data_IF_066950978546
#
_entry.id   IF_066950978546
#
_cell.length_a   1.000
_cell.length_b   1.000
_cell.length_c   1.000
_cell.angle_alpha   90.00
_cell.angle_beta   90.00
_cell.angle_gamma   90.00
#
_symmetry.space_group_name_H-M   'P 1'
#
loop_
_entity.id
_entity.type
_entity.pdbx_description
1 polymer ?
#
# COMPACT_ATOMS: atom_id res chain seq x y z
N UNK A 1 -26.66 -4.29 59.62
CA UNK A 1 -26.29 -3.25 58.05
C UNK A 1 -25.87 -3.97 57.08
N UNK A 2 -26.38 -4.97 56.75
CA UNK A 2 -26.00 -6.16 55.74
C UNK A 2 -27.60 -5.71 54.23
N UNK A 3 -27.06 -6.17 52.93
CA UNK A 3 -28.01 -6.28 52.45
C UNK A 3 -28.72 -4.58 51.54
N UNK A 4 -27.46 -3.91 51.17
CA UNK A 4 -27.56 -3.04 49.38
C UNK A 4 -26.67 -2.64 48.39
N UNK A 5 -25.59 -3.43 48.49
CA UNK A 5 -24.68 -3.62 47.41
C UNK A 5 -24.38 -4.67 46.55
N UNK A 6 -25.74 -5.47 46.48
CA UNK A 6 -25.96 -6.37 45.18
C UNK A 6 -26.42 -6.17 43.82
N UNK A 7 -26.83 -4.84 43.41
CA UNK A 7 -27.87 -4.83 42.33
C UNK A 7 -27.47 -3.45 41.36
N UNK A 8 -26.21 -3.08 41.57
CA UNK A 8 -25.89 -1.65 40.93
C UNK A 8 -24.50 -2.44 39.96
N UNK A 9 -24.26 -3.64 39.30
CA UNK A 9 -23.00 -3.85 38.33
C UNK A 9 -23.75 -4.98 37.12
N UNK A 10 -24.83 -4.52 36.75
CA UNK A 10 -25.34 -4.99 35.36
C UNK A 10 -25.91 -3.53 34.70
N UNK A 11 -25.35 -2.85 33.99
CA UNK A 11 -25.04 -1.44 33.23
C UNK A 11 -23.61 -0.86 32.97
N UNK A 12 -22.95 -1.90 33.06
CA UNK A 12 -21.46 -1.63 32.80
C UNK A 12 -21.20 -2.00 31.06
N UNK A 13 -21.22 -0.58 30.56
CA UNK A 13 -20.84 -0.75 28.99
C UNK A 13 -20.83 -1.85 27.33
N UNK A 14 -21.91 -2.29 27.04
CA UNK A 14 -21.69 -1.94 25.66
C UNK A 14 -21.33 -0.91 25.30
N UNK A 15 -20.14 -0.50 25.03
CA UNK A 15 -19.49 0.09 24.16
C UNK A 15 -19.02 -0.42 22.89
N UNK A 16 -20.23 -0.82 22.17
CA UNK A 16 -19.93 -0.86 20.42
C UNK A 16 -18.98 0.14 19.99
N UNK A 17 -18.02 -0.41 19.53
CA UNK A 17 -17.47 0.51 18.39
C UNK A 17 -17.91 0.65 17.33
N UNK A 18 -18.93 1.61 17.39
CA UNK A 18 -19.58 2.30 16.00
C UNK A 18 -18.39 3.06 15.31
N UNK A 19 -17.58 2.62 14.15
CA UNK A 19 -17.19 3.28 12.99
C UNK A 19 -17.89 4.04 12.67
N UNK A 20 -18.09 4.83 12.95
CA UNK A 20 -19.45 5.82 12.60
C UNK A 20 -18.62 6.30 11.32
N UNK A 21 -18.83 5.66 9.74
CA UNK A 21 -18.88 6.06 8.65
C UNK A 21 -19.37 7.08 8.49
N UNK A 22 -19.08 8.22 7.83
CA UNK A 22 -20.14 9.51 7.50
C UNK A 22 -21.09 9.11 6.78
N UNK A 23 -21.86 9.73 6.96
CA UNK A 23 -23.41 9.36 6.05
C UNK A 23 -23.44 10.11 4.61
N UNK A 24 -23.79 10.24 4.22
CA UNK A 24 -24.01 10.83 2.56
C UNK A 24 -24.87 12.17 3.51
N UNK A 25 -25.57 12.03 4.40
CA UNK A 25 -26.41 13.08 5.02
C UNK A 25 -25.68 13.81 5.87
N UNK A 26 -23.99 13.40 6.56
CA UNK A 26 -22.99 14.50 6.73
C UNK A 26 -22.28 15.15 5.87
N UNK A 27 -21.91 14.92 4.94
CA UNK A 27 -21.48 15.45 3.85
C UNK A 27 -22.28 16.48 3.03
N UNK A 28 -23.97 16.46 3.49
CA UNK A 28 -25.09 17.33 2.67
C UNK A 28 -24.95 18.59 3.79
N UNK A 29 -24.77 18.55 4.73
CA UNK A 29 -24.22 19.33 5.85
C UNK A 29 -23.06 20.55 5.76
N UNK A 30 -22.27 19.47 4.82
CA UNK A 30 -20.74 20.30 4.96
C UNK A 30 -20.90 21.42 4.04
N UNK A 31 -20.33 22.74 3.89
CA UNK A 31 -20.33 23.77 2.81
C UNK A 31 -19.11 23.41 1.90
N UNK A 32 -19.18 23.98 0.86
CA UNK A 32 -18.38 23.68 -0.09
C UNK A 32 -17.30 23.52 0.07
N UNK A 33 -16.81 24.52 0.87
CA UNK A 33 -15.63 24.67 0.58
C UNK A 33 -14.90 23.64 1.85
N UNK A 34 -15.59 22.87 2.59
CA UNK A 34 -15.23 21.88 3.45
C UNK A 34 -15.05 20.91 2.55
N UNK A 35 -16.01 20.34 1.70
CA UNK A 35 -15.87 19.50 0.87
C UNK A 35 -14.86 19.61 -0.15
N UNK A 36 -14.16 20.85 -0.83
CA UNK A 36 -13.12 20.22 -1.24
C UNK A 36 -12.15 20.36 -0.02
N UNK A 37 -11.66 20.75 1.05
CA UNK A 37 -10.59 20.67 1.66
C UNK A 37 -10.95 19.17 1.57
N UNK A 38 -11.66 18.12 1.94
CA UNK A 38 -11.78 16.87 2.47
C UNK A 38 -11.78 16.08 1.27
N UNK A 39 -11.73 16.27 -0.37
CA UNK A 39 -11.38 16.10 -1.36
C UNK A 39 -9.72 16.38 -2.01
N UNK A 40 -9.48 17.12 -1.86
CA UNK A 40 -7.92 18.00 -1.52
C UNK A 40 -7.10 16.66 -0.37
N UNK A 41 -7.66 16.61 0.63
CA UNK A 41 -6.72 15.91 1.66
C UNK A 41 -6.71 14.83 0.68
N UNK A 42 -7.48 13.87 0.27
CA UNK A 42 -7.45 12.65 -0.50
C UNK A 42 -7.08 12.73 -1.47
N UNK A 43 -6.05 13.89 -2.22
CA UNK A 43 -5.67 14.42 -3.43
C UNK A 43 -6.67 14.00 -5.15
N UNK A 44 -7.78 14.42 -4.35
CA UNK A 44 -8.80 14.42 -5.35
C UNK A 44 -9.37 15.65 -5.70
N UNK A 45 -9.19 15.95 -6.72
CA UNK A 45 -10.25 17.21 -7.57
C UNK A 45 -11.49 17.37 -8.59
N UNK A 46 -11.78 17.56 -8.11
CA UNK A 46 -13.83 17.46 -8.53
C UNK A 46 -13.62 18.28 -10.11
N UNK A 47 -12.76 18.33 -11.11
CA UNK A 47 -12.92 18.83 -12.25
C UNK A 47 -14.07 18.73 -12.68
N UNK A 48 -15.07 20.00 -12.80
CA UNK A 48 -16.75 20.14 -13.29
C UNK A 48 -17.47 20.06 -12.16
N UNK A 49 -17.58 19.54 -11.20
CA UNK A 49 -18.01 20.15 -10.49
C UNK A 49 -19.07 21.35 -10.04
N UNK A 50 -20.08 21.79 -10.73
CA UNK A 50 -20.78 22.78 -10.62
C UNK A 50 -21.75 23.24 -9.71
N UNK A 51 -22.64 21.82 -8.98
CA UNK A 51 -23.18 21.98 -8.16
C UNK A 51 -22.80 21.64 -6.84
N UNK A 52 -23.24 21.95 -5.55
CA UNK A 52 -23.15 21.10 -3.96
C UNK A 52 -23.12 20.02 -4.07
N UNK A 53 -24.10 19.40 -4.96
CA UNK A 53 -24.41 18.08 -4.90
C UNK A 53 -23.70 16.91 -5.38
N UNK A 54 -22.74 17.22 -6.79
CA UNK A 54 -21.85 17.12 -7.10
C UNK A 54 -20.82 16.85 -6.21
N UNK A 55 -20.25 17.58 -5.29
CA UNK A 55 -18.96 17.62 -4.40
C UNK A 55 -19.77 16.57 -3.28
N UNK A 56 -21.12 16.69 -2.75
CA UNK A 56 -21.51 16.02 -1.89
C UNK A 56 -21.43 14.23 -2.15
N UNK A 57 -21.85 14.36 -3.45
CA UNK A 57 -21.76 12.66 -4.30
C UNK A 57 -19.75 11.92 -4.46
N UNK A 58 -19.60 13.15 -4.56
CA UNK A 58 -17.98 12.60 -4.48
C UNK A 58 -17.30 12.31 -3.85
N UNK A 59 -17.63 13.57 -2.73
CA UNK A 59 -16.91 13.51 -1.11
C UNK A 59 -17.61 12.09 -0.75
N UNK A 60 -18.96 11.56 -0.43
CA UNK A 60 -19.58 10.27 -0.23
C UNK A 60 -18.89 9.12 -0.87
N UNK A 61 -19.05 8.76 -2.08
CA UNK A 61 -18.14 8.04 -3.16
C UNK A 61 -16.61 7.88 -2.80
N UNK A 62 -16.32 9.05 -2.05
CA UNK A 62 -14.81 8.51 -1.61
C UNK A 62 -14.29 8.66 -0.20
N UNK A 63 -15.73 8.51 0.88
CA UNK A 63 -15.28 8.86 1.81
C UNK A 63 -14.24 7.91 2.78
N UNK A 64 -14.34 7.04 2.13
CA UNK A 64 -13.12 5.91 2.94
C UNK A 64 -11.95 5.95 2.26
N UNK A 65 -11.75 6.55 1.32
CA UNK A 65 -10.33 6.86 0.88
C UNK A 65 -9.37 7.89 1.72
N UNK A 66 -8.54 7.24 2.31
CA UNK A 66 -7.43 7.83 3.45
C UNK A 66 -7.34 9.43 2.80
N UNK A 67 -6.96 10.07 4.02
CA UNK A 67 -5.90 11.81 2.93
C UNK A 67 -4.58 11.28 2.52
N UNK A 68 -4.12 12.14 2.02
CA UNK A 68 -2.58 11.72 1.66
C UNK A 68 -1.82 12.19 2.53
N UNK A 69 -0.92 11.51 3.00
CA UNK A 69 -0.08 11.74 3.94
C UNK A 69 -0.99 10.96 5.54
N UNK A 70 -1.85 10.68 5.44
CA UNK A 70 -2.39 10.11 6.54
C UNK A 70 -1.80 9.23 7.25
N UNK A 71 -1.01 9.48 8.23
CA UNK A 71 -0.22 7.64 8.79
C UNK A 71 -1.36 6.54 9.26
N UNK A 72 -1.17 6.13 8.58
CA UNK A 72 -1.82 4.51 8.54
C UNK A 72 -0.93 3.79 9.54
N UNK A 73 -1.08 3.93 10.80
CA UNK A 73 -0.04 3.02 11.68
C UNK A 73 -0.10 1.57 11.43
N UNK A 74 1.19 1.53 10.73
CA UNK A 74 1.32 0.12 10.21
C UNK A 74 2.05 -0.70 11.17
N UNK A 75 1.60 -1.99 11.90
CA UNK A 75 2.62 -2.73 12.59
C UNK A 75 3.49 -3.37 11.52
N UNK A 76 4.79 -2.96 12.14
CA UNK A 76 5.80 -3.31 11.80
C UNK A 76 6.26 -5.02 12.28
N UNK A 77 6.03 -5.42 10.95
CA UNK A 77 6.73 -7.02 11.13
C UNK A 77 8.07 -7.70 11.96
N UNK A 78 7.64 -8.43 12.76
CA UNK A 78 9.01 -9.02 13.70
C UNK A 78 9.73 -9.88 12.54
N UNK A 79 10.06 -9.46 11.54
CA UNK A 79 10.61 -10.07 10.48
C UNK A 79 12.23 -9.60 9.66
N UNK A 80 13.25 -10.04 8.93
CA UNK A 80 13.78 -8.70 8.23
C UNK A 80 12.88 -8.01 7.38
N UNK A 81 13.99 -7.18 6.81
CA UNK A 81 13.54 -6.03 6.10
C UNK A 81 12.97 -6.83 4.27
N UNK A 82 13.51 -7.87 3.92
CA UNK A 82 13.55 -8.52 2.64
C UNK A 82 12.67 -9.42 2.59
N UNK A 83 12.49 -9.98 3.98
CA UNK A 83 11.09 -11.49 4.40
C UNK A 83 9.57 -10.69 3.90
N UNK A 84 10.00 -9.10 4.72
CA UNK A 84 8.57 -8.19 5.27
C UNK A 84 8.30 -8.14 3.87
N UNK A 85 8.85 -7.65 3.06
CA UNK A 85 8.53 -7.09 1.27
C UNK A 85 8.65 -8.43 0.49
N UNK A 86 9.07 -9.71 0.26
CA UNK A 86 8.67 -10.43 0.02
C UNK A 86 7.19 -10.93 0.11
N UNK A 87 6.96 -10.96 1.51
CA UNK A 87 5.49 -11.29 1.71
C UNK A 87 4.41 -10.83 0.92
N UNK A 88 4.88 -8.81 0.87
CA UNK A 88 4.25 -8.42 0.49
C UNK A 88 3.89 -8.31 -1.03
N UNK A 89 5.01 -8.18 -1.28
CA UNK A 89 5.26 -8.41 -3.08
C UNK A 89 4.70 -9.99 -3.29
N UNK A 90 4.38 -10.98 -2.86
CA UNK A 90 3.84 -11.97 -2.76
C UNK A 90 2.01 -11.81 -3.18
N UNK A 91 1.77 -11.05 -1.84
CA UNK A 91 0.42 -10.13 -1.78
C UNK A 91 -0.42 -9.65 -3.06
N UNK A 92 0.53 -9.03 -3.23
CA UNK A 92 0.13 -7.89 -3.93
C UNK A 92 0.25 -8.46 -5.82
N UNK A 93 1.07 -9.53 -5.95
CA UNK A 93 1.23 -10.69 -7.25
C UNK A 93 -0.29 -11.35 -6.99
N UNK A 94 -0.67 -12.46 -5.96
CA UNK A 94 -1.79 -13.10 -5.68
C UNK A 94 -3.10 -11.93 -5.65
N UNK A 95 -2.80 -10.95 -5.32
CA UNK A 95 -4.52 -9.52 -5.34
C UNK A 95 -4.26 -9.33 -7.13
N UNK A 96 -2.90 -8.99 -7.89
CA UNK A 96 -2.86 -9.13 -9.05
C UNK A 96 -3.27 -9.65 -10.53
N UNK A 97 -3.19 -11.46 -9.96
CA UNK A 97 -4.16 -12.47 -10.33
C UNK A 97 -5.71 -12.37 -10.40
N UNK A 98 -6.08 -12.37 -9.21
CA UNK A 98 -7.44 -12.38 -8.10
C UNK A 98 -8.46 -11.08 -9.55
N UNK A 99 -7.83 -9.73 -9.35
CA UNK A 99 -7.93 -8.81 -10.22
C UNK A 99 -8.08 -9.01 -12.08
N UNK A 100 -7.36 -10.25 -12.53
CA UNK A 100 -7.60 -10.50 -13.67
C UNK A 100 -8.71 -11.60 -13.90
N UNK A 101 -9.09 -11.77 -12.79
CA UNK A 101 -10.37 -13.18 -12.52
C UNK A 101 -10.07 -14.43 -12.40
N UNK A 102 -8.49 -14.46 -12.49
CA UNK A 102 -7.54 -16.10 -12.38
C UNK A 102 -7.73 -16.13 -10.91
N UNK A 103 -6.89 -17.77 -10.74
CA UNK A 103 -7.08 -18.11 -9.36
C UNK A 103 -5.39 -18.14 -8.92
N UNK A 104 -4.74 -17.41 -7.99
CA UNK A 104 -3.77 -17.36 -7.63
C UNK A 104 -3.32 -18.40 -7.05
N UNK A 105 -3.89 -19.47 -6.77
CA UNK A 105 -3.68 -21.21 -6.43
C UNK A 105 -2.67 -21.92 -7.96
N UNK A 106 -3.54 -21.19 -8.69
CA UNK A 106 -3.31 -22.12 -10.37
C UNK A 106 -1.75 -22.10 -11.17
N UNK A 107 -1.18 -22.93 -11.66
CA UNK A 107 -0.61 -22.50 -12.59
C UNK A 107 -0.52 -21.90 -14.09
N UNK A 108 0.25 -20.87 -14.43
CA UNK A 108 1.20 -20.69 -14.15
C UNK A 108 1.42 -19.74 -12.69
N UNK A 109 0.15 -19.15 -12.24
CA UNK A 109 0.06 -17.82 -11.28
C UNK A 109 0.81 -18.25 -9.96
N UNK A 110 0.53 -19.29 -9.59
CA UNK A 110 1.20 -19.80 -7.99
C UNK A 110 2.89 -19.67 -8.18
N UNK A 111 3.50 -20.31 -9.11
CA UNK A 111 4.93 -20.09 -9.64
C UNK A 111 5.32 -18.86 -9.83
N UNK A 112 4.46 -17.59 -10.39
CA UNK A 112 5.10 -16.95 -10.44
C UNK A 112 5.32 -16.08 -9.43
N UNK A 113 3.94 -15.62 -8.14
CA UNK A 113 4.06 -15.33 -7.37
C UNK A 113 4.88 -15.54 -5.96
N UNK A 114 5.59 -17.10 -6.26
CA UNK A 114 6.38 -17.56 -5.25
C UNK A 114 8.07 -16.99 -6.05
N UNK A 115 8.15 -17.37 -6.90
CA UNK A 115 9.44 -16.65 -7.79
C UNK A 115 9.55 -15.11 -7.47
N UNK A 116 8.67 -13.98 -7.11
CA UNK A 116 8.54 -12.94 -6.82
C UNK A 116 8.86 -12.73 -5.48
N UNK A 117 8.57 -13.61 -4.77
CA UNK A 117 8.27 -13.65 -3.72
C UNK A 117 9.95 -13.67 -3.34
N UNK A 118 10.78 -14.70 -3.95
CA UNK A 118 11.71 -15.19 -3.77
C UNK A 118 12.89 -14.53 -4.39
N UNK A 119 12.49 -13.52 -5.89
CA UNK A 119 13.45 -12.39 -6.39
C UNK A 119 13.72 -11.35 -5.32
N UNK A 120 11.91 -10.96 -4.87
CA UNK A 120 12.49 -9.84 -3.97
C UNK A 120 13.24 -10.24 -2.52
N UNK A 121 13.04 -11.11 -2.17
CA UNK A 121 13.79 -11.58 -0.75
C UNK A 121 15.21 -11.25 -1.22
N UNK A 122 15.81 -11.79 -2.15
CA UNK A 122 17.04 -11.90 -2.82
C UNK A 122 17.93 -10.80 -3.39
N UNK A 123 17.01 -9.60 -3.60
CA UNK A 123 17.45 -8.33 -4.14
C UNK A 123 17.36 -7.45 -3.42
N UNK A 124 16.83 -7.48 -2.25
CA UNK A 124 16.20 -6.48 -0.97
C UNK A 124 17.32 -6.87 0.03
N UNK A 125 17.88 -8.19 0.52
CA UNK A 125 19.11 -9.02 0.69
C UNK A 125 20.37 -8.41 0.43
N UNK A 126 20.44 -8.39 -1.09
CA UNK A 126 21.86 -7.56 -1.48
C UNK A 126 21.69 -6.15 -1.55
N UNK A 127 20.57 -5.66 -2.02
CA UNK A 127 21.04 -4.17 -1.90
C UNK A 127 20.32 -3.02 -1.02
N UNK A 128 19.55 -4.01 -0.07
CA UNK A 128 18.73 -3.39 1.22
C UNK A 128 20.24 -3.34 1.92
N UNK A 129 20.72 -4.55 1.96
CA UNK A 129 21.97 -4.37 3.01
C UNK A 129 23.02 -3.87 2.74
N UNK A 130 23.30 -3.28 1.54
CA UNK A 130 24.34 -2.74 0.60
C UNK A 130 23.98 -1.41 1.35
N UNK A 131 22.94 -1.21 0.92
CA UNK A 131 22.30 0.37 1.35
C UNK A 131 22.15 1.02 3.03
N UNK A 132 21.92 -0.22 3.28
CA UNK A 132 22.34 -0.25 5.07
C UNK A 132 23.40 -0.13 5.52
N UNK A 133 24.57 -0.83 5.06
CA UNK A 133 25.85 -0.80 5.80
C UNK A 133 26.56 0.42 5.02
N UNK A 134 25.99 0.79 3.53
CA UNK A 134 26.50 2.47 3.56
C UNK A 134 26.10 3.47 4.24
N UNK A 135 25.01 3.39 4.34
CA UNK A 135 24.38 4.16 5.15
C UNK A 135 24.31 4.33 6.87
N UNK A 136 25.26 3.42 7.16
CA UNK A 136 25.75 2.92 8.63
C UNK A 136 23.83 2.69 9.67
N UNK A 137 23.20 1.85 8.84
CA UNK A 137 22.29 1.85 9.42
C UNK A 137 22.07 0.18 9.57
N UNK A 138 21.15 -0.54 10.25
CA UNK A 138 20.34 -1.62 10.07
C UNK A 138 19.48 -2.05 9.22
N UNK A 139 18.81 -3.53 8.51
CA UNK A 139 17.86 -3.82 7.76
C UNK A 139 16.76 -3.64 8.33
N UNK A 140 16.92 -3.46 10.05
CA UNK A 140 15.48 -3.48 11.12
C UNK A 140 15.19 -1.44 10.74
N UNK A 141 16.33 -1.16 10.55
CA UNK A 141 15.65 0.73 10.05
C UNK A 141 15.32 0.88 9.02
N UNK A 142 15.99 0.50 7.59
CA UNK A 142 15.46 0.57 6.61
C UNK A 142 13.36 0.06 6.55
N UNK A 143 13.51 -0.99 7.13
CA UNK A 143 12.06 -1.92 7.50
C UNK A 143 11.01 -0.44 8.29
N UNK A 144 11.60 0.16 9.70
CA UNK A 144 11.22 1.00 9.93
C UNK A 144 10.69 2.38 8.61
N UNK A 145 11.83 2.41 8.42
CA UNK A 145 11.12 3.50 7.38
C UNK A 145 9.95 3.08 6.38
N UNK A 146 10.24 2.11 5.49
CA UNK A 146 9.46 1.68 4.50
C UNK A 146 8.13 1.43 5.04
N UNK A 147 7.89 1.24 6.28
CA UNK A 147 6.74 1.02 6.95
C UNK A 147 5.67 2.18 6.97
N UNK A 148 6.60 3.59 6.94
CA UNK A 148 5.77 4.76 7.00
C UNK A 148 5.18 4.84 5.51
N UNK A 149 4.54 6.09 5.59
CA UNK A 149 3.64 5.95 4.50
C UNK A 149 3.85 5.97 3.27
N UNK A 150 4.55 7.51 2.90
CA UNK A 150 5.32 7.30 1.18
C UNK A 150 5.96 6.22 1.09
N UNK A 151 6.76 5.86 1.75
CA UNK A 151 7.21 5.01 1.12
C UNK A 151 7.02 3.46 0.86
N UNK A 152 6.14 3.12 2.36
CA UNK A 152 4.92 1.85 2.06
C UNK A 152 4.28 1.77 0.40
N UNK A 153 3.48 3.27 0.51
CA UNK A 153 2.64 3.49 -0.99
C UNK A 153 3.60 3.28 -2.29
N UNK A 154 4.94 3.67 -1.95
CA UNK A 154 5.69 3.97 -3.32
C UNK A 154 6.34 2.32 -3.62
N UNK A 155 6.37 1.63 -2.51
CA UNK A 155 6.56 0.38 -2.59
C UNK A 155 5.77 -0.71 -2.79
N UNK A 156 4.69 -0.71 -2.59
CA UNK A 156 3.97 -1.27 -2.64
C UNK A 156 3.27 -1.22 -4.18
N UNK A 157 3.19 0.11 -4.66
CA UNK A 157 3.48 0.42 -6.14
C UNK A 157 4.35 -0.09 -7.13
N UNK A 158 5.54 0.23 -6.63
CA UNK A 158 6.51 -1.04 -7.48
C UNK A 158 5.97 -2.20 -7.76
N UNK A 159 5.78 -3.33 -6.79
CA UNK A 159 5.18 -4.33 -6.60
C UNK A 159 3.90 -4.40 -7.31
N UNK A 160 3.15 -3.77 -7.63
CA UNK A 160 2.22 -3.70 -8.29
C UNK A 160 2.37 -3.73 -9.70
N UNK A 161 3.39 -2.75 -9.87
CA UNK A 161 4.05 -2.72 -11.58
C UNK A 161 4.71 -4.00 -11.75
N UNK A 162 5.60 -4.36 -11.14
CA UNK A 162 6.36 -5.81 -11.02
C UNK A 162 5.29 -6.77 -11.82
N UNK A 163 4.03 -6.85 -10.72
CA UNK A 163 3.18 -7.98 -11.27
C UNK A 163 2.26 -7.99 -11.74
N UNK A 164 1.99 -6.76 -12.29
CA UNK A 164 1.29 -6.45 -13.71
C UNK A 164 2.22 -6.58 -15.07
N UNK A 165 3.48 -6.13 -14.78
CA UNK A 165 4.61 -6.87 -15.88
C UNK A 165 4.41 -8.31 -16.14
N UNK A 166 4.78 -9.08 -14.92
CA UNK A 166 4.60 -10.59 -15.14
C UNK A 166 3.68 -10.96 -15.45
N UNK A 167 2.48 -10.71 -15.33
CA UNK A 167 1.35 -11.37 -15.55
C UNK A 167 0.70 -10.55 -17.21
N UNK A 168 0.90 -9.50 -17.75
CA UNK A 168 0.82 -8.83 -18.87
C UNK A 168 0.78 -10.09 -19.88
N UNK A 169 1.38 -10.77 -20.20
CA UNK A 169 1.00 -12.05 -21.70
C UNK A 169 1.30 -13.40 -20.87
N UNK A 170 1.20 -14.23 -22.31
CA UNK A 170 1.57 -16.19 -21.72
C UNK A 170 3.29 -15.71 -22.15
N UNK A 171 4.09 -14.65 -22.64
CA UNK A 171 5.45 -14.89 -22.98
C UNK A 171 6.21 -14.41 -21.30
N UNK A 172 5.35 -13.48 -20.81
CA UNK A 172 6.10 -12.83 -19.88
C UNK A 172 5.82 -13.68 -18.64
N UNK A 173 4.63 -14.22 -18.27
CA UNK A 173 4.47 -15.08 -17.22
C UNK A 173 5.29 -16.58 -17.25
N UNK A 174 6.12 -16.86 -18.92
CA UNK A 174 6.57 -17.93 -19.17
C UNK A 174 8.45 -17.30 -18.54
N UNK A 175 8.29 -15.90 -19.21
CA UNK A 175 10.01 -15.28 -18.44
C UNK A 175 9.58 -15.29 -17.11
N UNK A 176 8.46 -15.03 -16.13
CA UNK A 176 8.57 -14.35 -14.73
C UNK A 176 8.49 -16.14 -13.86
N UNK A 177 8.15 -17.03 -14.41
CA UNK A 177 8.79 -18.03 -13.70
C UNK A 177 10.28 -18.20 -13.19
N UNK A 178 10.90 -17.66 -14.25
CA UNK A 178 12.19 -17.96 -13.39
C UNK A 178 12.87 -16.56 -12.72
N UNK A 179 13.31 -16.64 -11.58
CA UNK A 179 14.59 -15.66 -10.60
C UNK A 179 14.87 -14.82 -11.48
N UNK A 180 15.86 -15.35 -12.26
CA UNK A 180 16.75 -14.06 -13.27
C UNK A 180 15.97 -13.07 -13.98
N UNK A 181 14.87 -13.66 -14.41
CA UNK A 181 14.01 -12.74 -15.19
C UNK A 181 13.69 -11.41 -14.03
N UNK A 182 12.52 -11.97 -12.95
CA UNK A 182 11.98 -11.16 -12.58
C UNK A 182 12.87 -10.22 -11.33
N UNK A 183 14.32 -10.61 -10.71
CA UNK A 183 15.23 -9.57 -10.43
C UNK A 183 16.10 -8.38 -11.82
N UNK A 184 15.84 -9.36 -12.90
CA UNK A 184 15.95 -8.25 -13.93
C UNK A 184 14.77 -7.06 -14.48
N UNK A 185 13.52 -7.59 -13.98
CA UNK A 185 12.87 -6.66 -14.24
C UNK A 185 12.47 -5.77 -12.77
N UNK A 186 13.00 -6.28 -11.49
CA UNK A 186 13.21 -5.51 -10.76
C UNK A 186 14.38 -4.20 -10.45
N UNK A 187 15.52 -4.10 -11.61
CA UNK A 187 16.31 -3.15 -12.10
C UNK A 187 15.84 -2.03 -13.15
N UNK A 188 14.78 -1.91 -13.24
CA UNK A 188 14.06 -1.27 -13.93
C UNK A 188 13.43 -1.60 -15.37
N UNK A 189 13.66 -2.73 -16.12
CA UNK A 189 13.59 -2.85 -17.13
C UNK A 189 11.67 -3.36 -17.25
N UNK A 190 10.96 -3.33 -16.25
CA UNK A 190 9.56 -3.29 -15.76
C UNK A 190 8.80 -1.79 -15.98
N UNK A 191 9.67 -0.84 -15.71
CA UNK A 191 9.33 0.41 -15.11
C UNK A 191 9.34 0.42 -13.91
N UNK A 192 9.52 -0.61 -12.81
CA UNK A 192 10.07 -0.69 -11.66
C UNK A 192 11.30 -0.96 -11.37
N UNK A 193 11.77 0.69 -10.82
CA UNK A 193 13.20 0.85 -10.26
C UNK A 193 13.12 1.13 -8.54
N UNK A 194 13.57 -0.78 -8.15
CA UNK A 194 13.86 -1.15 -6.45
C UNK A 194 14.81 -0.74 -5.92
N UNK A 195 16.00 -0.01 -7.31
CA UNK A 195 17.38 0.43 -6.58
C UNK A 195 17.07 1.76 -5.70
N UNK A 196 16.02 2.43 -6.76
CA UNK A 196 15.91 3.77 -6.74
C UNK A 196 14.64 4.12 -5.07
N UNK A 197 14.01 2.99 -5.34
CA UNK A 197 13.18 3.12 -3.59
C UNK A 197 13.79 2.57 -2.62
N UNK A 198 14.46 1.56 -2.65
CA UNK A 198 15.20 0.98 -1.47
C UNK A 198 16.21 2.44 -0.88
N UNK A 199 16.74 3.01 -2.21
CA UNK A 199 18.15 4.38 -1.77
C UNK A 199 17.58 5.22 -0.95
N UNK A 200 16.05 5.45 -1.60
CA UNK A 200 15.29 6.65 -0.61
C UNK A 200 14.95 6.59 0.30
N UNK A 201 14.04 4.83 1.08
CA UNK A 201 14.08 4.56 2.17
C UNK A 201 15.51 4.48 3.34
N UNK A 202 16.52 4.25 2.48
CA UNK A 202 17.51 4.35 3.42
C UNK A 202 18.05 5.60 3.86
N UNK A 203 18.09 6.94 2.74
CA UNK A 203 18.38 7.97 3.29
C UNK A 203 16.64 9.29 3.50
N UNK A 204 15.82 8.57 4.11
CA UNK A 204 14.88 9.18 4.01
C UNK A 204 14.06 10.33 3.29
N UNK A 205 14.45 10.18 2.23
CA UNK A 205 14.34 11.06 1.29
C UNK A 205 12.53 10.98 0.64
N UNK A 206 11.58 11.66 1.04
CA UNK A 206 10.02 11.82 0.05
C UNK A 206 10.17 11.81 -1.18
N UNK A 207 10.58 12.78 -1.67
CA UNK A 207 10.51 13.56 -2.74
C UNK A 207 10.33 12.72 -4.03
N UNK A 208 11.07 11.84 -4.31
CA UNK A 208 10.77 10.65 -5.62
C UNK A 208 10.00 9.17 -5.25
N UNK A 209 9.55 9.23 -3.54
CA UNK A 209 8.61 8.56 -3.66
C UNK A 209 7.26 9.12 -4.08
N UNK A 210 6.64 9.95 -4.22
CA UNK A 210 5.92 10.91 -4.49
C UNK A 210 6.05 10.62 -6.28
N UNK A 211 6.82 10.97 -7.09
CA UNK A 211 7.35 10.17 -8.17
C UNK A 211 7.01 9.45 -8.82
N UNK A 212 7.24 8.15 -7.47
CA UNK A 212 6.65 6.54 -7.89
C UNK A 212 5.54 6.52 -8.47
N UNK A 213 4.64 7.28 -7.05
CA UNK A 213 3.24 6.98 -6.88
C UNK A 213 2.67 7.66 -8.04
N UNK A 214 2.89 9.00 -8.48
CA UNK A 214 2.13 9.63 -9.62
C UNK A 214 2.04 9.41 -11.16
N UNK A 215 3.24 8.43 -11.17
CA UNK A 215 3.61 7.92 -12.45
C UNK A 215 2.24 7.40 -12.39
N UNK A 216 1.31 6.74 -11.44
CA UNK A 216 0.02 5.74 -11.87
C UNK A 216 -0.61 6.42 -12.32
N UNK A 217 -0.96 7.38 -12.85
CA UNK A 217 -1.71 8.38 -13.81
C UNK A 217 -1.42 8.51 -15.33
N UNK A 218 -0.06 7.84 -15.79
CA UNK A 218 0.67 8.21 -17.37
C UNK A 218 0.42 6.25 -17.98
N UNK A 219 -0.11 5.50 -17.51
CA UNK A 219 -0.08 4.42 -18.11
C UNK A 219 -1.61 3.57 -18.37
#
# INVERSE_FOLDING_TARGET
>A
MKLFFAAVLIAVFAVTLVSAGMTESDFKKMKVKDLRAFLQDRGLECAGCQEKSDFVRMAYQHRDTNPVGSAVKREIPNKKFWEAWGDIAKNECQNAVRRRGNDEGTEPFSTICDTIHSAVDSYLMQHGRRVANQLKKTPQDLLKTSFKDVYFEAGSHLFQTLADYCLGSPSLQKACQSLGSVMSAMDGSSGADFRIWTTNVGIENTNPMYEIIDGRDDL
#
